data_IF_879655501769
#
_entry.id   IF_879655501769
#
_cell.length_a   1.000
_cell.length_b   1.000
_cell.length_c   1.000
_cell.angle_alpha   90.00
_cell.angle_beta   90.00
_cell.angle_gamma   90.00
#
_symmetry.space_group_name_H-M   'P 1'
#
loop_
_entity.id
_entity.type
_entity.pdbx_description
1 polymer ?
#
# COMPACT_ATOMS: atom_id res chain seq x y z
N UNK A 1 -17.40 -4.15 -16.57
CA UNK A 1 -17.58 -4.00 -15.48
C UNK A 1 -16.02 -2.85 -15.34
N UNK A 2 -15.95 -1.80 -14.63
CA UNK A 2 -14.94 -0.51 -14.12
C UNK A 2 -14.27 -1.17 -13.45
N UNK A 3 -12.93 -1.04 -13.07
CA UNK A 3 -12.06 -1.44 -12.28
C UNK A 3 -10.97 0.28 -11.97
N UNK A 4 -10.88 -0.23 -10.95
CA UNK A 4 -9.84 0.71 -10.70
C UNK A 4 -8.51 0.77 -9.82
N UNK A 5 -7.46 1.19 -10.45
CA UNK A 5 -5.95 1.29 -9.67
C UNK A 5 -5.95 1.81 -7.93
N UNK A 6 -5.30 0.28 -7.20
CA UNK A 6 -4.73 0.88 -5.93
C UNK A 6 -3.84 0.80 -5.29
N UNK A 7 -2.88 1.66 -4.74
CA UNK A 7 -1.77 1.17 -4.30
C UNK A 7 -1.89 0.25 -2.81
N UNK A 8 -1.67 -0.70 -2.56
CA UNK A 8 -1.91 -1.82 -1.26
C UNK A 8 -0.28 -1.67 -1.09
N UNK A 9 -0.22 -1.43 0.28
CA UNK A 9 0.61 -1.81 1.44
C UNK A 9 0.17 -2.53 2.19
N UNK A 10 0.99 -3.64 2.54
CA UNK A 10 0.97 -5.04 3.68
C UNK A 10 2.38 -5.33 4.11
N UNK A 11 2.28 -5.57 6.00
CA UNK A 11 3.52 -5.94 6.01
C UNK A 11 3.62 -7.70 5.59
N UNK A 12 4.39 -8.63 5.41
CA UNK A 12 4.21 -10.04 5.34
C UNK A 12 4.69 -10.06 6.60
N UNK A 13 4.51 -11.70 6.83
CA UNK A 13 5.02 -12.46 7.72
C UNK A 13 6.30 -12.79 8.20
N UNK A 14 6.95 -12.74 7.09
CA UNK A 14 8.47 -12.30 6.83
C UNK A 14 9.22 -11.21 6.99
N UNK A 15 8.56 -10.42 7.62
CA UNK A 15 8.76 -9.19 7.77
C UNK A 15 9.61 -8.23 6.82
N UNK A 16 8.07 -8.59 5.48
CA UNK A 16 8.93 -7.25 4.67
C UNK A 16 7.63 -6.63 4.30
N UNK A 17 7.81 -5.11 3.98
CA UNK A 17 7.09 -4.22 3.60
C UNK A 17 6.67 -4.33 2.35
N UNK A 18 5.86 -4.20 1.68
CA UNK A 18 5.05 -4.64 0.50
C UNK A 18 4.47 -4.03 -0.12
N UNK A 19 4.37 -2.80 -1.22
CA UNK A 19 3.83 -2.00 -1.90
C UNK A 19 3.40 -2.44 -3.30
N UNK A 20 1.96 -2.73 -3.76
CA UNK A 20 1.71 -3.31 -5.29
C UNK A 20 0.83 -2.09 -5.19
N UNK A 21 0.28 -2.35 -6.80
CA UNK A 21 -0.73 -1.45 -7.78
C UNK A 21 -1.53 -2.42 -7.72
N UNK A 22 -2.33 -2.70 -7.47
CA UNK A 22 -3.63 -3.67 -7.92
C UNK A 22 -4.71 -2.98 -8.33
N UNK A 23 -5.26 -4.08 -9.36
CA UNK A 23 -6.99 -3.78 -9.96
C UNK A 23 -7.90 -4.14 -8.96
N UNK A 24 -8.55 -3.58 -8.79
CA UNK A 24 -10.56 -4.14 -7.93
C UNK A 24 -11.05 -3.07 -8.71
N UNK A 25 -12.46 -4.27 -8.86
CA UNK A 25 -13.72 -4.04 -9.39
C UNK A 25 -14.50 -2.61 -8.75
N UNK A 26 -15.07 -1.65 -9.42
CA UNK A 26 -15.46 -0.62 -8.53
C UNK A 26 -16.93 -1.06 -8.39
N UNK A 27 -17.20 -0.96 -7.13
CA UNK A 27 -19.04 -1.77 -6.52
C UNK A 27 -20.02 -1.37 -6.86
N UNK A 28 -21.06 -1.48 -7.02
CA UNK A 28 -22.67 -0.85 -7.14
C UNK A 28 -22.50 -0.05 -5.74
N UNK A 29 -22.76 0.76 -5.98
CA UNK A 29 -22.97 2.28 -4.88
C UNK A 29 -24.89 1.86 -4.46
N UNK A 30 -24.71 1.50 -2.73
CA UNK A 30 -25.96 1.14 -1.99
C UNK A 30 -26.91 2.30 -1.95
N UNK A 31 -27.90 2.67 -1.15
CA UNK A 31 -28.66 3.57 -1.53
C UNK A 31 -28.25 5.21 -0.81
N UNK A 32 -27.22 5.01 0.22
CA UNK A 32 -26.70 6.68 0.17
C UNK A 32 -25.23 6.85 0.30
N UNK A 33 -24.95 5.90 -0.71
CA UNK A 33 -23.35 5.78 -1.28
C UNK A 33 -23.60 6.47 -2.52
N UNK A 34 -22.02 7.18 -2.59
CA UNK A 34 -21.69 7.44 -4.08
C UNK A 34 -20.92 6.96 -4.70
N UNK A 35 -20.22 7.32 -6.06
CA UNK A 35 -18.91 6.52 -6.52
C UNK A 35 -18.26 8.23 -6.72
N UNK A 36 -16.94 8.05 -6.14
CA UNK A 36 -16.12 9.30 -6.72
C UNK A 36 -15.01 8.89 -7.67
N UNK A 37 -14.93 9.64 -8.29
CA UNK A 37 -13.82 9.52 -9.60
C UNK A 37 -12.32 10.08 -9.31
N UNK A 38 -11.46 9.66 -8.58
CA UNK A 38 -10.28 10.22 -8.35
C UNK A 38 -9.79 10.97 -9.75
N UNK A 39 -9.65 12.59 -9.85
CA UNK A 39 -8.64 12.31 -10.90
C UNK A 39 -7.22 12.34 -10.44
N UNK A 40 -6.50 13.63 -9.29
CA UNK A 40 -5.73 13.72 -9.01
C UNK A 40 -5.97 13.93 -7.14
N UNK A 41 -4.72 13.33 -7.26
CA UNK A 41 -4.33 13.42 -5.75
C UNK A 41 -2.79 13.81 -5.18
N UNK A 42 -2.81 15.04 -4.51
CA UNK A 42 -1.22 15.32 -3.98
C UNK A 42 -0.73 14.02 -3.18
N UNK A 43 1.19 14.36 -3.08
CA UNK A 43 1.70 13.93 -2.28
C UNK A 43 2.43 14.38 -1.29
N UNK A 44 2.12 14.25 -0.19
CA UNK A 44 2.18 14.83 1.24
C UNK A 44 3.31 14.41 2.12
N UNK A 45 4.22 14.37 2.41
CA UNK A 45 5.73 14.52 3.19
C UNK A 45 4.62 13.17 4.52
N UNK A 46 3.18 13.67 4.88
CA UNK A 46 2.31 12.83 5.94
C UNK A 46 2.24 11.08 5.30
N UNK A 47 1.85 11.61 4.15
CA UNK A 47 1.90 10.06 3.33
C UNK A 47 2.95 9.18 3.49
N UNK A 48 4.21 9.14 3.27
CA UNK A 48 5.38 8.59 3.17
C UNK A 48 5.07 7.65 4.59
N UNK A 49 4.66 8.11 5.96
CA UNK A 49 4.94 7.13 7.00
C UNK A 49 3.72 6.01 6.55
N UNK A 50 2.32 6.13 7.01
CA UNK A 50 1.51 5.21 6.07
C UNK A 50 2.51 3.94 5.00
N UNK A 51 2.76 4.99 3.97
CA UNK A 51 3.41 4.04 3.08
C UNK A 51 4.85 3.22 3.42
N UNK A 52 5.66 3.78 3.83
CA UNK A 52 6.86 3.39 4.12
C UNK A 52 7.50 3.53 5.31
N UNK A 53 7.25 4.05 6.61
CA UNK A 53 7.45 4.18 7.69
C UNK A 53 8.56 3.14 7.76
N UNK A 54 8.29 2.32 8.07
CA UNK A 54 8.61 0.91 8.73
C UNK A 54 9.69 0.25 8.09
N UNK A 55 9.91 0.73 7.15
CA UNK A 55 11.06 0.12 5.96
C UNK A 55 11.96 0.47 5.35
N UNK A 56 13.03 -0.47 5.71
CA UNK A 56 14.42 0.09 5.20
C UNK A 56 14.38 0.40 3.50
N UNK A 57 14.25 1.38 3.62
CA UNK A 57 14.53 1.90 2.13
C UNK A 57 15.60 1.48 0.62
N UNK A 58 16.70 1.64 1.84
CA UNK A 58 18.44 1.01 1.45
C UNK A 58 18.02 -0.23 0.48
N UNK A 59 17.02 -1.05 1.39
CA UNK A 59 17.70 -2.42 0.75
C UNK A 59 16.28 -2.83 -0.01
N UNK A 60 15.85 -1.73 -0.49
CA UNK A 60 14.03 -2.03 -1.26
C UNK A 60 14.36 -2.30 -2.89
N UNK A 61 13.78 -3.76 -3.12
CA UNK A 61 13.89 -4.40 -4.14
C UNK A 61 12.14 -3.72 -5.24
N UNK A 62 12.51 -3.64 -6.45
CA UNK A 62 11.47 -3.94 -7.20
C UNK A 62 11.19 -4.02 -8.41
N UNK A 63 9.78 -5.03 -8.93
CA UNK A 63 9.69 -5.63 -9.78
C UNK A 63 8.72 -4.64 -10.83
N UNK A 64 9.59 -3.94 -12.28
CA UNK A 64 9.07 -3.22 -12.62
C UNK A 64 7.72 -3.74 -13.27
N UNK A 65 7.52 -5.17 -13.97
CA UNK A 65 6.65 -6.12 -14.67
C UNK A 65 5.86 -6.33 -13.58
N UNK A 66 5.28 -6.50 -12.45
CA UNK A 66 4.27 -7.03 -11.59
C UNK A 66 3.99 -5.75 -10.71
N UNK A 67 4.71 -4.43 -11.17
CA UNK A 67 4.61 -3.32 -9.78
C UNK A 67 4.33 -3.61 -8.80
N UNK A 68 5.57 -3.88 -8.13
CA UNK A 68 5.38 -4.82 -6.66
C UNK A 68 7.11 -3.51 -6.09
N UNK A 69 7.02 -3.13 -5.13
CA UNK A 69 8.09 -3.07 -4.19
C UNK A 69 7.78 -3.75 -3.26
N UNK A 70 8.90 -3.88 -2.37
CA UNK A 70 9.49 -4.98 -1.44
C UNK A 70 10.18 -4.22 -0.53
N UNK A 71 10.70 -4.07 0.45
CA UNK A 71 11.58 -3.75 1.53
C UNK A 71 11.81 -4.37 3.02
N UNK A 72 12.73 -4.91 3.44
CA UNK A 72 12.56 -5.36 5.09
C UNK A 72 12.17 -4.26 5.36
N UNK A 73 11.18 -4.52 6.72
CA UNK A 73 11.17 -4.23 7.71
C UNK A 73 12.04 -3.80 9.14
N UNK A 74 12.69 -2.81 9.64
CA UNK A 74 13.25 -2.81 10.82
C UNK A 74 13.01 -3.51 11.99
N UNK A 75 13.78 -4.71 12.41
CA UNK A 75 13.57 -5.44 13.37
C UNK A 75 13.38 -4.75 14.36
N UNK A 76 13.63 -3.85 15.30
CA UNK A 76 13.13 -3.56 16.20
C UNK A 76 11.72 -2.53 16.19
N UNK A 77 11.36 -2.60 15.15
CA UNK A 77 9.74 -1.92 15.13
C UNK A 77 8.79 -3.53 14.80
N UNK A 78 9.15 -4.54 14.47
CA UNK A 78 8.40 -5.39 13.45
C UNK A 78 7.29 -5.94 15.00
N UNK A 79 7.73 -6.45 15.66
CA UNK A 79 7.27 -7.07 16.75
C UNK A 79 5.71 -6.00 16.67
N UNK A 80 6.02 -4.83 17.16
CA UNK A 80 5.16 -3.62 17.27
C UNK A 80 4.17 -3.92 16.14
N UNK A 81 4.44 -3.73 15.01
CA UNK A 81 3.30 -3.24 14.02
C UNK A 81 2.34 -4.63 13.93
N UNK A 82 3.31 -6.19 14.16
CA UNK A 82 2.58 -7.73 14.03
C UNK A 82 1.13 -7.39 14.97
N UNK A 83 1.38 -6.16 16.22
CA UNK A 83 -0.06 -6.94 16.78
C UNK A 83 -0.93 -5.86 16.36
N UNK A 84 -0.66 -4.89 15.21
CA UNK A 84 -1.99 -4.41 14.79
C UNK A 84 -2.00 -4.99 13.06
N UNK A 85 -1.48 -5.58 12.98
CA UNK A 85 -2.69 -6.66 11.81
C UNK A 85 -3.21 -7.34 11.54
#
# INVERSE_FOLDING_TARGET
MKTSKQLFTQITSDGQLRISLIERDVPTPKAHEVIVRIEAAPINPSDMWPMFGPANLAEASYDIDKKVMTAPVHKGILPRIKSRL
#
